data_IF_545691920497
#
_entry.id   IF_545691920497
#
_cell.length_a   1.000
_cell.length_b   1.000
_cell.length_c   1.000
_cell.angle_alpha   90.00
_cell.angle_beta   90.00
_cell.angle_gamma   90.00
#
_symmetry.space_group_name_H-M   'P 1'
#
loop_
_entity.id
_entity.type
_entity.pdbx_description
1 polymer ?
#
# COMPACT_ATOMS: atom_id res chain seq x y z
N UNK A 1 -11.38 17.32 8.88
CA UNK A 1 -10.10 17.23 9.41
C UNK A 1 -9.62 16.59 8.27
N UNK A 2 -8.54 17.24 7.36
CA UNK A 2 -7.86 16.97 5.97
C UNK A 2 -7.43 15.03 6.58
N UNK A 3 -7.23 14.37 5.70
CA UNK A 3 -6.93 13.10 5.76
C UNK A 3 -5.50 12.88 5.50
N UNK A 4 -4.86 12.72 6.23
CA UNK A 4 -3.47 12.13 5.77
C UNK A 4 -3.17 11.63 4.42
N UNK A 5 -1.79 11.61 4.38
CA UNK A 5 -1.45 10.38 2.98
C UNK A 5 -0.92 9.46 3.72
N UNK A 6 -0.49 8.93 4.72
CA UNK A 6 -0.61 7.86 5.66
C UNK A 6 -1.77 7.06 6.01
N UNK A 7 -2.26 7.68 6.19
CA UNK A 7 -4.55 7.65 6.75
C UNK A 7 -4.58 7.11 5.38
N UNK A 8 -4.56 7.72 4.12
CA UNK A 8 -5.42 7.17 3.39
C UNK A 8 -4.56 6.09 2.27
N UNK A 9 -3.02 5.70 1.95
CA UNK A 9 -2.88 4.61 1.85
C UNK A 9 -2.80 3.61 2.80
N UNK A 10 -2.74 3.37 4.40
CA UNK A 10 -3.37 2.73 5.08
C UNK A 10 -4.78 2.10 4.72
N UNK A 11 -5.77 2.90 4.32
CA UNK A 11 -7.42 2.49 4.07
C UNK A 11 -7.51 1.87 2.61
N UNK A 12 -6.65 2.32 1.78
CA UNK A 12 -6.50 1.72 0.40
C UNK A 12 -6.17 0.36 0.32
N UNK A 13 -4.65 -0.04 0.98
CA UNK A 13 -3.83 -1.16 1.07
C UNK A 13 -5.03 -2.49 1.83
N UNK A 14 -5.96 -1.40 2.61
CA UNK A 14 -6.74 -2.83 3.71
C UNK A 14 -7.89 -3.01 2.79
N UNK A 15 -8.24 -2.24 1.95
CA UNK A 15 -9.46 -2.48 1.04
C UNK A 15 -9.36 -3.30 -0.34
N UNK A 16 -8.00 -3.35 -0.65
CA UNK A 16 -7.64 -4.22 -1.41
C UNK A 16 -7.53 -5.94 -1.41
N UNK A 17 -8.22 -6.97 -2.17
CA UNK A 17 -7.42 -8.02 -2.05
C UNK A 17 -6.02 -7.85 -3.11
N UNK A 18 -5.50 -9.11 -3.00
CA UNK A 18 -4.30 -9.50 -3.64
C UNK A 18 -4.85 -9.99 -4.77
N UNK A 19 -5.90 -10.44 -5.26
CA UNK A 19 -6.56 -10.82 -6.73
C UNK A 19 -7.22 -9.16 -7.42
N UNK A 20 -7.62 -8.25 -6.37
CA UNK A 20 -7.78 -6.70 -7.24
C UNK A 20 -6.30 -6.14 -8.14
N UNK A 21 -5.08 -6.71 -7.24
CA UNK A 21 -3.85 -6.34 -7.72
C UNK A 21 -3.23 -7.60 -8.76
N UNK A 22 -3.89 -8.54 -9.24
CA UNK A 22 -3.35 -9.92 -10.19
C UNK A 22 -2.65 -10.40 -9.79
N UNK A 23 -2.06 -10.82 -8.58
CA UNK A 23 -1.58 -11.85 -7.15
C UNK A 23 -2.50 -12.59 -7.07
N UNK A 24 -2.26 -13.78 -6.67
CA UNK A 24 -2.64 -14.84 -6.35
C UNK A 24 -2.84 -14.77 -4.81
N UNK A 25 -4.03 -15.04 -4.08
CA UNK A 25 -4.10 -15.14 -2.68
C UNK A 25 -4.19 -16.98 -2.14
N UNK A 26 -3.50 -16.17 -1.22
CA UNK A 26 -2.96 -17.85 -0.39
C UNK A 26 -3.87 -18.42 0.73
N UNK A 27 -3.78 -19.77 0.64
CA UNK A 27 -4.84 -20.33 1.71
C UNK A 27 -4.31 -19.68 2.90
N UNK A 28 -4.93 -19.69 4.05
CA UNK A 28 -5.01 -19.06 5.75
C UNK A 28 -4.13 -18.21 5.91
N UNK A 29 -4.31 -17.24 5.12
CA UNK A 29 -4.10 -15.47 5.21
C UNK A 29 -5.12 -14.70 6.25
N UNK A 30 -4.42 -14.31 7.00
CA UNK A 30 -4.83 -13.58 8.34
C UNK A 30 -5.47 -12.38 7.87
N UNK A 31 -5.18 -11.41 7.34
CA UNK A 31 -4.76 -10.31 7.03
C UNK A 31 -6.36 -10.29 6.12
N UNK A 32 -7.29 -8.72 6.01
CA UNK A 32 -8.18 -8.68 5.10
C UNK A 32 -7.86 -7.86 3.69
N UNK A 33 -7.08 -7.35 3.50
CA UNK A 33 -6.89 -6.31 2.43
C UNK A 33 -5.09 -6.72 2.32
N UNK A 34 -4.43 -5.78 0.87
CA UNK A 34 -3.10 -6.12 0.84
C UNK A 34 -2.37 -5.85 2.10
N UNK A 35 -1.32 -7.01 2.19
CA UNK A 35 0.11 -6.64 3.13
C UNK A 35 0.68 -5.48 2.73
N UNK A 36 1.79 -5.13 3.27
CA UNK A 36 2.70 -3.90 3.56
C UNK A 36 3.89 -4.74 2.67
N UNK A 37 4.17 -5.52 2.77
CA UNK A 37 5.00 -7.03 1.59
C UNK A 37 4.83 -6.76 0.73
N UNK A 38 3.78 -6.74 -0.04
CA UNK A 38 2.34 -7.10 -0.92
C UNK A 38 2.89 -6.11 -1.89
N UNK A 39 2.51 -5.01 -0.74
CA UNK A 39 2.76 -3.27 -1.32
C UNK A 39 3.69 -2.86 -1.79
N UNK A 40 4.95 -3.15 -1.00
CA UNK A 40 6.06 -2.69 -0.99
C UNK A 40 6.31 -3.47 -2.09
N UNK A 41 6.45 -5.07 -2.51
CA UNK A 41 6.80 -5.38 -3.83
C UNK A 41 6.20 -5.19 -5.29
N UNK A 42 5.32 -4.98 -4.93
CA UNK A 42 4.17 -4.53 -6.28
C UNK A 42 5.16 -2.87 -6.92
N UNK A 43 5.41 -1.97 -5.66
CA UNK A 43 5.88 -0.75 -6.10
C UNK A 43 7.41 -0.37 -5.67
N UNK A 44 8.39 -1.81 -5.67
CA UNK A 44 9.51 -2.14 -5.45
C UNK A 44 10.08 -1.05 -4.34
N UNK A 45 9.39 -0.83 -3.42
CA UNK A 45 9.67 0.11 -2.05
C UNK A 45 10.62 -1.22 -1.38
N UNK A 46 10.87 -0.99 0.19
CA UNK A 46 11.27 -1.51 1.20
C UNK A 46 9.50 -1.60 2.39
N UNK A 47 9.51 -2.82 2.80
CA UNK A 47 8.35 -2.69 3.86
C UNK A 47 8.63 -1.70 4.55
N UNK A 48 9.67 -1.00 5.50
CA UNK A 48 9.97 -0.17 6.22
C UNK A 48 9.57 1.13 5.74
N UNK A 49 9.91 1.26 4.68
CA UNK A 49 9.23 2.79 3.50
C UNK A 49 8.04 2.47 4.08
N UNK A 50 7.35 1.62 3.16
CA UNK A 50 5.46 1.55 3.02
C UNK A 50 5.11 1.89 4.76
N UNK A 51 6.18 1.43 6.08
CA UNK A 51 5.51 1.29 7.16
C UNK A 51 5.66 2.99 7.61
N UNK A 52 6.65 3.59 7.24
CA UNK A 52 6.67 4.80 7.79
C UNK A 52 6.11 6.00 7.07
N UNK A 53 5.48 5.33 5.63
CA UNK A 53 4.59 6.67 5.17
C UNK A 53 3.24 6.38 5.63
N UNK A 54 2.96 4.97 5.89
CA UNK A 54 1.57 4.66 6.93
C UNK A 54 1.45 5.25 8.52
N UNK A 55 2.79 5.57 9.06
CA UNK A 55 3.09 5.79 10.36
C UNK A 55 2.53 7.75 9.93
N UNK A 56 3.04 7.98 8.68
CA UNK A 56 3.33 9.69 8.46
C UNK A 56 4.83 9.84 8.88
N UNK A 57 5.47 9.19 8.74
CA UNK A 57 7.17 9.18 9.02
C UNK A 57 7.86 9.60 8.31
N UNK A 58 7.36 9.55 7.10
CA UNK A 58 8.64 9.47 6.03
C UNK A 58 7.38 11.00 5.23
N UNK A 59 8.37 11.62 5.64
CA UNK A 59 7.84 13.50 5.41
C UNK A 59 8.92 13.61 3.66
N UNK A 60 8.09 13.70 2.60
CA UNK A 60 8.69 14.24 1.09
C UNK A 60 8.66 12.87 0.52
N UNK A 61 7.70 12.06 0.00
CA UNK A 61 8.11 10.88 -0.89
C UNK A 61 8.20 11.97 -2.00
N UNK A 62 9.33 11.36 -3.28
CA UNK A 62 8.96 11.68 -4.57
C UNK A 62 7.75 11.66 -5.47
N UNK A 63 7.58 12.60 -6.42
CA UNK A 63 6.01 12.43 -7.20
C UNK A 63 6.23 11.16 -7.61
N UNK A 64 6.95 10.43 -8.23
CA UNK A 64 7.26 9.10 -8.53
C UNK A 64 6.51 8.17 -7.55
N UNK A 65 6.95 8.64 -6.50
CA UNK A 65 6.65 6.87 -5.42
C UNK A 65 5.44 7.50 -5.34
N UNK A 66 4.76 8.65 -5.17
CA UNK A 66 3.56 8.72 -5.07
C UNK A 66 2.24 8.32 -6.15
N UNK A 67 2.78 8.12 -7.38
CA UNK A 67 2.03 8.02 -8.44
C UNK A 67 2.59 6.88 -8.86
N UNK A 68 3.58 5.77 -8.49
CA UNK A 68 3.55 4.08 -8.26
C UNK A 68 2.32 3.99 -7.12
N UNK A 69 2.37 4.70 -6.09
CA UNK A 69 1.61 3.70 -4.89
C UNK A 69 0.15 4.31 -5.10
N UNK A 70 -0.15 5.25 -5.94
CA UNK A 70 -1.50 5.73 -6.93
C UNK A 70 -2.11 4.86 -7.50
N UNK A 71 -0.87 3.99 -8.16
CA UNK A 71 -0.88 3.11 -9.62
C UNK A 71 -1.44 1.61 -8.75
N UNK A 72 -0.47 1.34 -8.10
CA UNK A 72 -0.72 -0.49 -7.37
C UNK A 72 -1.86 -0.26 -6.18
N UNK A 73 -2.32 1.09 -5.71
CA UNK A 73 -3.95 1.04 -4.84
C UNK A 73 -4.79 1.50 -5.64
N UNK A 74 -5.06 1.14 -6.59
CA UNK A 74 -6.27 1.06 -8.15
C UNK A 74 -6.75 -0.16 -8.26
N UNK A 75 -7.90 -0.45 -7.94
CA UNK A 75 -8.71 -1.68 -8.33
C UNK A 75 -7.99 -2.25 -9.96
N UNK A 76 -8.04 -3.09 -10.38
CA UNK A 76 -7.80 -3.56 -12.04
C UNK A 76 -9.00 -3.86 -12.48
#
# INVERSE_FOLDING_TARGET
MDETLGTALRRWRDRLSPTDVGRASRPGRRAVGLRREELAELVGLSVDYVVRLEQGRATSPSAQVVASLARALQPA
#
